data_IF_362720050534
#
_entry.id   IF_362720050534
#
_cell.length_a   1.000
_cell.length_b   1.000
_cell.length_c   1.000
_cell.angle_alpha   90.00
_cell.angle_beta   90.00
_cell.angle_gamma   90.00
#
_symmetry.space_group_name_H-M   'P 1'
#
loop_
_entity.id
_entity.type
_entity.pdbx_description
1 polymer ?
#
# COMPACT_ATOMS: atom_id res chain seq x y z
N UNK A 1 -25.66 0.87 -12.08
CA UNK A 1 -24.78 2.03 -11.70
C UNK A 1 -23.50 1.65 -11.29
N UNK A 2 -22.44 1.97 -11.50
CA UNK A 2 -21.16 1.26 -10.76
C UNK A 2 -20.90 2.10 -9.84
N UNK A 3 -20.74 1.03 -9.05
CA UNK A 3 -20.32 2.65 -7.30
C UNK A 3 -18.63 2.28 -7.85
N UNK A 4 -18.20 3.45 -8.45
CA UNK A 4 -17.18 4.02 -8.25
C UNK A 4 -16.51 4.17 -7.10
N UNK A 5 -15.81 3.67 -6.33
CA UNK A 5 -15.48 3.99 -5.05
C UNK A 5 -14.28 4.95 -5.26
N UNK A 6 -14.23 6.22 -4.81
CA UNK A 6 -13.00 7.06 -4.85
C UNK A 6 -11.79 6.49 -4.21
N UNK A 7 -10.39 6.35 -4.71
CA UNK A 7 -9.78 6.09 -3.99
C UNK A 7 -9.25 6.61 -3.08
N UNK A 8 -8.75 5.98 -1.85
CA UNK A 8 -9.11 6.66 -0.24
C UNK A 8 -7.90 7.63 0.31
N UNK A 9 -7.96 8.56 0.75
CA UNK A 9 -6.79 9.27 0.68
C UNK A 9 -5.45 8.68 1.49
N UNK A 10 -4.35 8.84 1.18
CA UNK A 10 -3.17 8.48 1.18
C UNK A 10 -2.17 9.24 2.02
N UNK A 11 -1.57 9.05 3.54
CA UNK A 11 -0.45 10.15 3.64
C UNK A 11 0.81 9.40 3.63
N UNK A 12 1.60 10.20 3.44
CA UNK A 12 3.50 9.59 3.16
C UNK A 12 3.99 10.77 3.89
N UNK A 13 5.33 10.43 4.59
CA UNK A 13 6.23 11.29 5.20
C UNK A 13 7.07 11.57 4.37
N UNK A 14 7.54 13.03 4.30
CA UNK A 14 8.46 13.44 3.50
C UNK A 14 9.74 12.96 3.51
N UNK A 15 10.19 11.88 4.60
CA UNK A 15 11.23 11.23 4.28
C UNK A 15 11.17 9.91 3.76
N UNK A 16 9.88 9.56 3.52
CA UNK A 16 9.24 8.46 2.61
C UNK A 16 9.20 8.50 1.46
N UNK A 17 9.04 9.36 1.14
CA UNK A 17 8.32 10.01 -0.26
C UNK A 17 9.39 9.69 -0.94
N UNK A 18 10.82 10.21 -1.00
CA UNK A 18 12.01 9.94 -2.29
C UNK A 18 12.13 8.59 -1.97
N UNK A 19 12.14 7.87 -1.11
CA UNK A 19 12.77 6.14 -1.55
C UNK A 19 10.94 5.46 -1.84
N UNK A 20 10.16 5.80 -2.18
CA UNK A 20 8.95 5.17 -3.23
C UNK A 20 8.97 5.95 -4.48
N UNK A 21 9.49 7.34 -4.81
CA UNK A 21 9.70 7.58 -6.12
C UNK A 21 10.86 7.00 -6.90
N UNK A 22 12.03 6.90 -6.32
CA UNK A 22 13.33 6.53 -6.37
C UNK A 22 13.05 4.46 -6.61
N UNK A 23 12.01 3.82 -6.01
CA UNK A 23 11.47 2.68 -6.16
C UNK A 23 10.93 2.73 -7.43
N UNK A 24 9.77 3.32 -7.33
CA UNK A 24 8.69 3.89 -8.75
C UNK A 24 9.86 3.79 -9.87
N UNK A 25 10.74 5.00 -10.07
CA UNK A 25 11.89 4.73 -11.18
C UNK A 25 12.42 3.58 -11.58
N UNK A 26 13.26 3.00 -10.47
CA UNK A 26 13.45 1.10 -10.65
C UNK A 26 12.48 0.65 -11.25
N UNK A 27 11.35 0.33 -10.92
CA UNK A 27 10.30 -0.45 -11.90
C UNK A 27 10.25 -0.42 -12.93
N UNK A 28 10.14 1.33 -13.79
CA UNK A 28 9.47 2.03 -15.31
C UNK A 28 10.53 0.48 -15.99
N UNK A 29 11.66 -0.04 -16.00
CA UNK A 29 12.24 -0.64 -17.17
C UNK A 29 11.79 -2.35 -16.98
N UNK A 30 11.59 -2.45 -15.86
CA UNK A 30 11.06 -3.65 -15.31
C UNK A 30 9.70 -3.94 -15.45
N UNK A 31 8.91 -3.15 -15.29
CA UNK A 31 7.11 -3.05 -15.34
C UNK A 31 6.90 -1.36 -15.37
N UNK A 32 6.43 -1.34 -16.55
CA UNK A 32 6.11 0.53 -16.45
C UNK A 32 4.54 0.22 -16.47
N UNK A 33 3.78 -0.91 -16.17
CA UNK A 33 2.76 -0.72 -15.55
C UNK A 33 2.63 -0.22 -14.15
N UNK A 34 2.54 -1.32 -13.81
CA UNK A 34 3.60 -1.11 -12.19
C UNK A 34 3.80 -0.05 -12.05
N UNK A 35 5.04 0.47 -12.57
CA UNK A 35 5.67 2.05 -12.31
C UNK A 35 4.47 3.06 -12.52
N UNK A 36 3.86 3.21 -13.44
CA UNK A 36 3.13 4.26 -13.50
C UNK A 36 1.94 4.30 -12.48
N UNK A 37 1.47 2.94 -12.46
CA UNK A 37 0.30 3.25 -11.06
C UNK A 37 1.12 3.57 -9.74
N UNK A 38 2.28 2.98 -9.31
CA UNK A 38 3.06 3.46 -8.23
C UNK A 38 3.15 5.08 -8.34
N UNK A 39 3.58 6.06 -9.35
CA UNK A 39 3.65 7.35 -9.36
C UNK A 39 2.19 8.12 -9.49
N UNK A 40 1.40 7.62 -9.98
CA UNK A 40 -0.17 7.43 -9.85
C UNK A 40 -0.77 7.82 -8.36
N UNK A 41 -0.11 7.02 -7.68
CA UNK A 41 -0.49 7.04 -6.00
C UNK A 41 0.31 8.01 -5.20
N UNK A 42 1.41 8.02 -6.15
CA UNK A 42 2.51 9.02 -4.86
C UNK A 42 2.14 10.37 -5.55
N UNK A 43 1.50 10.98 -6.37
CA UNK A 43 1.08 12.18 -6.92
C UNK A 43 -0.25 12.49 -6.51
N UNK A 44 -1.07 11.93 -5.63
CA UNK A 44 -2.10 11.82 -4.99
C UNK A 44 -1.84 11.94 -3.72
N UNK A 45 -0.85 11.35 -3.19
CA UNK A 45 -0.53 11.43 -1.59
C UNK A 45 -0.86 12.73 -0.78
N UNK A 46 -1.24 12.73 0.29
CA UNK A 46 -0.68 14.02 1.17
C UNK A 46 0.67 13.66 1.86
N UNK A 47 1.63 14.20 1.56
CA UNK A 47 3.08 14.29 1.92
C UNK A 47 2.61 15.14 3.42
N UNK A 48 3.71 15.06 4.62
CA UNK A 48 3.40 15.53 6.14
C UNK A 48 4.91 15.48 6.61
N UNK A 49 4.84 16.41 7.12
CA UNK A 49 6.31 15.97 8.46
C UNK A 49 6.40 14.45 8.63
N UNK A 50 7.44 13.97 9.41
CA UNK A 50 7.01 12.31 10.46
C UNK A 50 6.03 12.61 11.08
N UNK A 51 6.76 13.84 12.29
CA UNK A 51 6.03 13.87 13.55
C UNK A 51 4.25 14.25 13.03
N UNK A 52 3.90 14.42 12.32
CA UNK A 52 2.25 15.01 11.70
C UNK A 52 1.90 13.69 10.73
N UNK A 53 2.41 12.74 10.66
CA UNK A 53 1.81 11.52 9.59
C UNK A 53 1.36 10.87 11.13
N UNK A 54 0.07 10.35 10.65
CA UNK A 54 -0.92 9.83 11.78
C UNK A 54 -0.26 8.16 12.01
N UNK A 55 -0.48 8.10 13.55
CA UNK A 55 0.16 6.83 13.67
C UNK A 55 -0.57 5.51 13.10
N UNK A 56 -1.49 5.44 12.24
CA UNK A 56 -2.45 4.73 12.37
C UNK A 56 -2.42 4.74 10.44
N UNK A 57 -0.80 5.16 9.92
CA UNK A 57 -0.49 5.46 8.14
C UNK A 57 0.09 4.38 8.42
N UNK A 58 -0.18 3.50 7.55
CA UNK A 58 0.55 2.29 6.87
C UNK A 58 2.16 2.93 5.92
N UNK A 59 3.16 2.98 6.98
CA UNK A 59 4.33 3.61 6.22
C UNK A 59 5.43 1.78 5.98
N UNK A 60 6.69 2.21 5.57
CA UNK A 60 7.21 1.10 5.22
C UNK A 60 7.26 0.34 7.41
N UNK A 61 7.79 -1.10 6.85
CA UNK A 61 7.88 -1.65 8.26
C UNK A 61 6.87 -1.99 9.05
N UNK A 62 5.52 -1.38 8.49
CA UNK A 62 4.43 -1.50 9.27
C UNK A 62 3.80 -3.02 9.27
N UNK A 63 3.30 -3.56 10.10
CA UNK A 63 2.10 -4.89 10.40
C UNK A 63 0.68 -4.28 9.82
N UNK A 64 0.18 -4.68 9.08
CA UNK A 64 -1.28 -4.30 8.59
C UNK A 64 -1.92 -5.59 8.66
N UNK A 65 -3.27 -5.86 9.27
CA UNK A 65 -4.25 -6.22 8.88
C UNK A 65 -5.31 -6.21 8.28
N UNK A 66 -5.80 -6.58 7.13
CA UNK A 66 -6.61 -6.30 6.27
C UNK A 66 -7.70 -7.51 5.96
N UNK A 67 -8.90 -7.34 5.07
CA UNK A 67 -9.56 -8.38 5.46
C UNK A 67 -10.08 -7.95 3.63
N UNK A 68 -10.22 -8.93 3.03
CA UNK A 68 -10.78 -9.54 1.33
C UNK A 68 -12.17 -9.77 1.61
N UNK A 69 -13.13 -8.60 1.65
CA UNK A 69 -14.67 -8.99 1.96
C UNK A 69 -15.46 -9.54 0.78
N UNK A 70 -15.09 -9.85 -0.36
CA UNK A 70 -15.07 -11.13 -1.12
C UNK A 70 -15.54 -12.75 -0.40
N UNK A 71 -14.03 -12.78 -0.04
CA UNK A 71 -13.72 -14.13 0.55
C UNK A 71 -14.07 -14.19 2.32
N UNK A 72 -14.04 -12.96 2.65
CA UNK A 72 -14.28 -12.88 4.63
C UNK A 72 -12.97 -13.05 4.97
N UNK A 73 -11.51 -12.90 4.32
CA UNK A 73 -10.25 -13.74 4.65
C UNK A 73 -9.86 -12.92 5.20
N UNK A 74 -8.92 -12.64 6.15
CA UNK A 74 -8.25 -11.59 7.12
C UNK A 74 -6.56 -12.29 6.51
N UNK A 75 -6.37 -11.37 6.43
CA UNK A 75 -4.43 -11.41 6.19
C UNK A 75 -3.87 -10.24 7.18
N UNK A 76 -2.43 -10.83 7.55
CA UNK A 76 -1.65 -10.19 8.28
C UNK A 76 0.07 -10.18 7.70
N UNK A 77 0.28 -8.96 7.46
CA UNK A 77 1.61 -8.68 6.26
C UNK A 77 2.66 -8.09 7.18
N UNK A 78 3.69 -7.91 6.62
CA UNK A 78 4.56 -6.59 6.96
C UNK A 78 4.96 -6.46 5.54
N UNK A 79 4.67 -4.37 5.91
CA UNK A 79 4.71 -3.99 4.48
C UNK A 79 6.13 -3.28 4.17
N UNK A 80 7.31 -4.02 3.47
CA UNK A 80 8.55 -3.61 3.40
C UNK A 80 9.36 -3.61 2.39
N UNK A 81 10.27 -3.39 1.72
CA UNK A 81 11.23 -2.73 0.69
C UNK A 81 11.24 -3.82 -0.24
N UNK A 82 11.75 -4.09 -1.45
CA UNK A 82 12.29 -5.00 -2.17
C UNK A 82 13.09 -6.55 -1.48
N UNK A 83 13.97 -5.49 -1.15
CA UNK A 83 15.07 -6.97 -0.80
C UNK A 83 14.89 -7.49 0.41
N UNK A 84 13.45 -7.21 1.16
CA UNK A 84 13.37 -7.59 2.56
C UNK A 84 12.59 -8.37 2.31
N UNK A 85 12.01 -8.63 1.16
CA UNK A 85 10.14 -9.41 0.86
C UNK A 85 10.79 -10.74 1.42
N UNK A 86 10.18 -11.31 1.81
CA UNK A 86 10.22 -12.80 2.37
C UNK A 86 8.83 -13.50 2.94
N UNK A 87 7.99 -14.16 1.83
CA UNK A 87 6.94 -14.84 1.52
C UNK A 87 6.93 -15.37 2.82
N UNK A 88 7.83 -16.08 3.36
CA UNK A 88 7.41 -16.95 4.44
C UNK A 88 7.50 -16.36 5.84
N UNK A 89 8.05 -15.67 6.22
CA UNK A 89 7.76 -14.26 7.37
C UNK A 89 6.49 -13.43 6.78
N UNK A 90 5.60 -13.66 6.24
CA UNK A 90 4.61 -12.63 5.82
C UNK A 90 4.73 -11.19 5.26
N UNK A 91 6.49 -10.95 4.76
CA UNK A 91 6.97 -9.69 4.47
C UNK A 91 6.44 -9.52 3.27
N UNK A 92 5.56 -8.15 2.87
CA UNK A 92 5.57 -8.09 1.67
C UNK A 92 6.22 -6.57 1.19
N UNK A 93 6.64 -6.89 -0.43
CA UNK A 93 7.23 -5.98 -1.15
C UNK A 93 6.01 -4.77 -1.36
N UNK A 94 6.61 -2.86 -0.89
CA UNK A 94 5.80 -2.50 -1.47
C UNK A 94 5.53 -1.81 -2.82
N UNK A 95 6.65 -2.66 -3.41
CA UNK A 95 7.05 -2.52 -5.12
C UNK A 95 5.95 -3.61 -5.43
N UNK A 96 4.54 -4.28 -4.99
CA UNK A 96 4.42 -5.17 -5.93
C UNK A 96 1.92 -4.16 -5.79
N UNK A 97 1.30 -4.78 -6.30
CA UNK A 97 -0.12 -4.03 -6.79
C UNK A 97 -0.50 -4.13 -5.06
N UNK A 98 -0.51 -5.01 -4.64
CA UNK A 98 -1.30 -4.53 -3.19
C UNK A 98 -0.40 -3.98 -2.35
N UNK A 99 1.12 -4.21 -2.29
CA UNK A 99 1.90 -3.15 -1.12
C UNK A 99 1.73 -1.41 -1.77
N UNK A 100 1.51 -0.90 -3.11
CA UNK A 100 1.86 0.06 -4.02
C UNK A 100 -0.20 0.75 -3.11
N UNK A 101 -1.03 -0.37 -2.91
CA UNK A 101 -2.52 -0.10 -2.75
C UNK A 101 -2.68 0.64 -0.96
N UNK A 102 -1.72 -0.17 -0.19
CA UNK A 102 -1.68 -0.61 0.91
C UNK A 102 -0.68 0.28 1.76
N UNK A 103 0.64 1.15 0.67
CA UNK A 103 1.33 2.38 1.37
C UNK A 103 0.66 4.16 1.60
N UNK A 104 0.54 4.31 3.22
CA UNK A 104 -0.19 5.66 3.15
C UNK A 104 -1.22 5.35 3.53
N UNK A 105 -1.98 4.30 3.41
CA UNK A 105 -3.59 3.85 3.68
C UNK A 105 -3.95 4.11 5.39
N UNK A 106 -4.63 4.07 5.79
CA UNK A 106 -5.45 4.47 7.23
C UNK A 106 -5.81 3.25 7.92
N UNK A 107 -5.73 2.67 9.23
CA UNK A 107 -6.95 2.05 9.54
C UNK A 107 -8.26 2.47 9.27
N UNK A 108 -9.53 1.26 8.67
CA UNK A 108 -10.45 1.46 8.13
C UNK A 108 -10.91 2.21 6.94
N UNK A 109 -9.35 1.85 6.29
CA UNK A 109 -9.57 2.65 4.47
C UNK A 109 -10.14 1.32 4.07
N UNK A 110 -11.14 1.37 2.79
CA UNK A 110 -11.54 0.89 1.89
C UNK A 110 -11.06 1.12 0.67
N UNK A 111 -10.61 -0.22 -0.23
CA UNK A 111 -10.16 0.03 -1.62
C UNK A 111 -10.31 -1.09 -2.37
N UNK A 112 -10.37 -1.17 -3.47
CA UNK A 112 -10.01 -2.12 -4.62
C UNK A 112 -9.00 -2.57 -4.97
N UNK A 113 -8.91 -3.98 -5.08
CA UNK A 113 -7.85 -4.40 -5.54
C UNK A 113 -8.21 -5.39 -6.70
N UNK A 114 -6.70 -5.55 -7.45
CA UNK A 114 -6.87 -6.41 -8.39
C UNK A 114 -6.36 -7.43 -8.60
N UNK A 115 -6.74 -8.83 -8.29
CA UNK A 115 -5.99 -9.78 -7.91
C UNK A 115 -5.54 -10.59 -9.44
N UNK A 116 -4.36 -11.07 -9.31
CA UNK A 116 -3.67 -11.56 -10.42
C UNK A 116 -4.19 -12.40 -11.61
N UNK A 117 -5.98 -13.15 -11.35
CA UNK A 117 -6.80 -13.53 -12.41
C UNK A 117 -7.66 -12.73 -13.02
N UNK A 118 -7.26 -10.94 -12.64
CA UNK A 118 -8.16 -10.06 -13.11
C UNK A 118 -9.69 -10.01 -11.80
N UNK A 119 -9.45 -10.35 -11.15
CA UNK A 119 -10.92 -10.28 -9.97
C UNK A 119 -10.72 -9.55 -9.78
N UNK A 120 -11.83 -8.46 -9.12
CA UNK A 120 -11.64 -7.11 -8.03
C UNK A 120 -12.31 -7.56 -6.91
N UNK A 121 -11.40 -7.74 -5.73
CA UNK A 121 -11.87 -7.82 -4.50
C UNK A 121 -11.55 -6.71 -3.80
N UNK A 122 -12.92 -6.43 -2.86
CA UNK A 122 -12.95 -4.82 -1.81
C UNK A 122 -12.16 -5.18 -0.63
N UNK A 123 -11.29 -4.30 -0.32
CA UNK A 123 -10.60 -4.77 1.07
C UNK A 123 -10.81 -3.68 2.04
N UNK A 124 -10.81 -4.34 3.34
CA UNK A 124 -10.43 -3.17 4.16
C UNK A 124 -9.52 -3.34 4.99
N UNK A 125 -8.92 -2.70 5.30
CA UNK A 125 -7.72 -2.31 6.40
C UNK A 125 -8.30 -2.04 7.93
N UNK A 126 -8.20 -3.26 8.67
CA UNK A 126 -8.64 -3.76 9.94
C UNK A 126 -8.03 -3.05 11.38
N UNK A 127 -6.31 -2.95 10.63
CA UNK A 127 -5.30 -2.29 11.87
C UNK A 127 -4.31 -2.64 11.21
N UNK A 128 -3.67 -1.25 11.93
CA UNK A 128 -1.97 -0.69 11.36
C UNK A 128 -1.38 -0.70 12.85
N UNK A 129 -0.04 -1.42 13.02
CA UNK A 129 1.17 -1.07 13.95
C UNK A 129 2.19 -0.88 13.28
N UNK A 130 2.96 0.44 13.73
CA UNK A 130 3.80 0.98 13.13
C UNK A 130 5.25 0.40 14.02
N UNK A 131 6.47 0.25 13.37
CA UNK A 131 7.50 0.11 14.38
C UNK A 131 7.80 1.57 15.20
N UNK A 132 8.53 1.06 16.09
CA UNK A 132 8.99 1.85 16.89
C UNK A 132 10.33 2.88 17.20
#
# INVERSE_FOLDING_TARGET
MSEHMPPPDIVISEETMPILEKLAEGLEHRNQALAAHFFDELARAKTLPVQEVPTDAIGLGSHVRFRDDTTGKDQLITLVLPEQADISAAKVSVATPIGIALIGLRNGAHFSWEARDGARHKLTVLGVENPI
#
